data_IF_955427078671
#
_entry.id   IF_955427078671
#
_cell.length_a   1.000
_cell.length_b   1.000
_cell.length_c   1.000
_cell.angle_alpha   90.00
_cell.angle_beta   90.00
_cell.angle_gamma   90.00
#
_symmetry.space_group_name_H-M   'P 1'
#
loop_
_entity.id
_entity.type
_entity.pdbx_description
1 polymer ?
#
# COMPACT_ATOMS: atom_id res chain seq x y z
N UNK A 1 4.77 -23.26 -4.49
CA UNK A 1 4.95 -24.62 -4.09
C UNK A 1 3.64 -25.49 -3.64
N UNK A 2 2.75 -24.55 -3.24
CA UNK A 2 1.51 -25.41 -2.39
C UNK A 2 0.43 -24.42 -2.65
N UNK A 3 -0.77 -24.81 -2.83
CA UNK A 3 -2.00 -23.94 -3.52
C UNK A 3 -2.17 -22.82 -2.06
N UNK A 4 -2.67 -23.55 -0.53
CA UNK A 4 -2.42 -22.63 0.43
C UNK A 4 -1.17 -22.80 1.12
N UNK A 5 -1.20 -21.58 1.13
CA UNK A 5 0.36 -20.82 1.72
C UNK A 5 -0.28 -20.17 3.68
N UNK A 6 0.17 -21.32 4.54
CA UNK A 6 -0.27 -20.26 5.95
C UNK A 6 0.62 -19.78 6.49
N UNK A 7 2.16 -19.69 5.73
CA UNK A 7 3.21 -19.10 6.11
C UNK A 7 2.99 -17.46 6.33
N UNK A 8 3.17 -16.97 7.68
CA UNK A 8 3.15 -15.68 8.27
C UNK A 8 3.09 -14.56 7.54
N UNK A 9 3.79 -14.78 6.58
CA UNK A 9 4.64 -13.51 5.14
C UNK A 9 3.57 -13.90 3.94
N UNK A 10 3.10 -14.78 3.50
CA UNK A 10 2.15 -15.65 2.47
C UNK A 10 2.65 -15.22 1.29
N UNK A 11 3.93 -15.37 1.48
CA UNK A 11 5.00 -15.24 0.12
C UNK A 11 4.75 -15.70 -0.55
N UNK A 12 4.14 -15.48 -2.28
CA UNK A 12 3.60 -16.36 -3.30
C UNK A 12 5.21 -16.90 -3.91
N UNK A 13 5.44 -18.13 -3.36
CA UNK A 13 6.51 -18.84 -3.92
C UNK A 13 6.21 -20.34 -5.19
N UNK A 14 6.91 -19.97 -6.55
CA UNK A 14 6.28 -20.72 -7.22
C UNK A 14 6.95 -21.85 -7.00
N UNK A 15 6.90 -23.31 -7.96
CA UNK A 15 7.75 -24.05 -8.38
C UNK A 15 8.86 -23.82 -8.41
N UNK A 16 9.88 -24.81 -8.26
CA UNK A 16 11.20 -24.11 -8.02
C UNK A 16 11.44 -24.30 -9.29
N UNK A 17 12.76 -23.59 -10.27
CA UNK A 17 12.88 -24.20 -11.36
C UNK A 17 14.64 -23.73 -12.15
N UNK A 18 15.35 -24.28 -13.13
CA UNK A 18 16.44 -24.02 -13.57
C UNK A 18 16.47 -23.80 -14.65
N UNK A 19 16.88 -23.34 -16.04
CA UNK A 19 17.26 -23.58 -17.19
C UNK A 19 17.92 -24.02 -17.98
N UNK A 20 17.07 -25.07 -18.53
CA UNK A 20 18.03 -26.13 -19.75
C UNK A 20 18.70 -26.11 -20.52
N UNK A 21 19.21 -25.15 -21.58
CA UNK A 21 19.46 -25.05 -22.66
C UNK A 21 20.96 -26.07 -22.86
N UNK A 22 21.98 -26.34 -21.75
CA UNK A 22 22.98 -27.03 -21.79
C UNK A 22 23.10 -27.94 -21.35
N UNK A 23 22.22 -29.38 -20.47
CA UNK A 23 22.66 -30.46 -19.40
C UNK A 23 23.32 -30.18 -17.91
N UNK A 24 23.25 -28.94 -17.62
CA UNK A 24 24.17 -28.35 -16.25
C UNK A 24 23.57 -29.24 -15.30
N UNK A 25 23.90 -29.43 -13.66
CA UNK A 25 23.27 -29.40 -12.27
C UNK A 25 22.29 -28.36 -12.21
N UNK A 26 22.84 -27.02 -11.98
CA UNK A 26 21.75 -26.09 -11.89
C UNK A 26 22.19 -25.48 -10.78
N UNK A 27 22.95 -25.91 -9.91
CA UNK A 27 23.50 -25.68 -8.58
C UNK A 27 24.74 -23.98 -8.82
N UNK A 28 25.69 -24.26 -9.40
CA UNK A 28 26.56 -23.27 -9.52
C UNK A 28 26.35 -21.87 -9.84
N UNK A 29 26.93 -20.91 -9.06
CA UNK A 29 26.50 -19.92 -9.63
C UNK A 29 26.31 -19.23 -10.84
N UNK A 30 27.06 -19.20 -11.79
CA UNK A 30 27.07 -18.93 -13.27
C UNK A 30 25.35 -19.81 -13.54
N UNK A 31 25.45 -21.36 -13.52
CA UNK A 31 23.94 -21.63 -13.90
C UNK A 31 22.35 -20.82 -13.18
N UNK A 32 22.26 -20.93 -12.02
CA UNK A 32 21.81 -19.74 -11.51
C UNK A 32 21.63 -18.59 -11.85
N UNK A 33 22.68 -17.75 -12.30
CA UNK A 33 22.65 -16.34 -12.72
C UNK A 33 22.03 -16.50 -14.33
N UNK A 34 22.42 -18.08 -15.51
CA UNK A 34 21.55 -17.87 -16.44
C UNK A 34 20.19 -18.35 -16.24
N UNK A 35 20.21 -19.05 -15.16
CA UNK A 35 17.92 -19.25 -15.12
C UNK A 35 17.65 -18.33 -14.52
N UNK A 36 18.23 -16.82 -14.05
CA UNK A 36 17.86 -15.89 -13.51
C UNK A 36 17.86 -14.77 -14.79
N UNK A 37 18.29 -14.75 -15.84
CA UNK A 37 18.55 -13.99 -17.03
C UNK A 37 17.65 -14.45 -18.00
N UNK A 38 17.16 -16.05 -18.09
CA UNK A 38 16.34 -16.50 -18.75
C UNK A 38 15.15 -16.04 -18.46
N UNK A 39 14.69 -15.64 -17.42
CA UNK A 39 13.27 -15.18 -16.85
C UNK A 39 13.38 -14.31 -16.95
N UNK A 40 14.03 -13.32 -17.94
CA UNK A 40 13.89 -11.73 -18.34
C UNK A 40 14.00 -11.79 -19.89
N UNK A 41 13.96 -12.89 -20.48
CA UNK A 41 14.64 -12.93 -21.77
C UNK A 41 12.89 -13.60 -22.49
N UNK A 42 12.69 -12.96 -23.24
CA UNK A 42 10.73 -12.62 -24.03
C UNK A 42 10.95 -13.55 -24.93
N UNK A 43 11.97 -14.35 -25.25
CA UNK A 43 12.15 -15.57 -26.50
C UNK A 43 12.39 -16.77 -25.64
N UNK A 44 12.36 -16.81 -24.44
CA UNK A 44 12.44 -18.08 -22.79
C UNK A 44 10.56 -18.32 -22.91
N UNK A 45 10.35 -19.76 -23.00
CA UNK A 45 8.99 -19.93 -22.87
C UNK A 45 9.46 -21.04 -21.63
N UNK A 46 8.31 -21.61 -21.44
CA UNK A 46 7.91 -22.56 -19.88
C UNK A 46 8.87 -24.09 -20.50
N UNK A 47 8.76 -24.18 -21.33
CA UNK A 47 9.35 -25.43 -21.89
C UNK A 47 11.30 -25.63 -21.21
N UNK A 48 11.78 -24.52 -21.68
CA UNK A 48 13.17 -24.12 -21.57
C UNK A 48 13.74 -24.20 -20.01
N UNK A 49 12.61 -24.11 -19.03
CA UNK A 49 13.06 -24.59 -17.55
C UNK A 49 12.70 -25.92 -17.05
N UNK A 50 13.58 -26.44 -16.19
CA UNK A 50 12.74 -27.67 -14.95
C UNK A 50 12.17 -27.53 -14.17
N UNK A 51 11.52 -28.53 -13.90
CA UNK A 51 10.69 -28.47 -12.62
C UNK A 51 10.74 -29.81 -11.93
N UNK A 52 11.54 -29.68 -10.37
CA UNK A 52 12.06 -28.72 -9.62
C UNK A 52 13.64 -28.22 -10.50
N UNK A 53 14.29 -27.32 -9.36
CA UNK A 53 15.59 -26.68 -9.88
C UNK A 53 15.44 -25.91 -8.23
N UNK A 54 16.99 -25.02 -8.39
CA UNK A 54 17.79 -24.45 -7.27
C UNK A 54 17.08 -23.12 -7.56
N UNK A 55 16.47 -22.23 -8.70
CA UNK A 55 16.08 -21.06 -8.52
C UNK A 55 14.34 -20.73 -7.80
N UNK A 56 14.11 -20.32 -7.20
CA UNK A 56 12.88 -20.19 -6.16
C UNK A 56 12.32 -18.83 -6.79
N UNK A 57 11.60 -18.77 -7.81
CA UNK A 57 11.08 -17.59 -8.50
C UNK A 57 9.40 -17.31 -7.10
N UNK A 58 9.43 -16.05 -6.74
CA UNK A 58 8.33 -15.36 -6.26
C UNK A 58 8.07 -14.37 -7.59
N UNK A 59 6.39 -14.48 -6.97
CA UNK A 59 5.11 -13.77 -8.30
C UNK A 59 4.78 -12.41 -7.52
N UNK A 60 5.65 -10.94 -7.96
CA UNK A 60 5.09 -9.88 -7.25
C UNK A 60 3.37 -9.73 -7.16
N UNK A 61 2.78 -9.44 -6.30
CA UNK A 61 1.40 -8.73 -6.68
C UNK A 61 1.13 -7.84 -7.50
N UNK A 62 0.36 -7.14 -8.54
CA UNK A 62 0.30 -6.33 -9.60
C UNK A 62 -0.09 -5.00 -8.46
N UNK A 63 0.62 -4.00 -9.08
CA UNK A 63 0.54 -2.73 -8.16
C UNK A 63 1.54 -2.19 -7.39
N UNK A 64 2.43 -3.94 -7.42
CA UNK A 64 3.91 -3.84 -6.71
C UNK A 64 3.78 -2.97 -5.18
N UNK A 65 4.74 -2.82 -4.64
CA UNK A 65 4.97 -2.35 -3.14
C UNK A 65 3.54 -1.52 -2.54
N UNK A 66 3.02 -0.76 -3.40
CA UNK A 66 1.52 -0.51 -3.49
C UNK A 66 0.13 -0.90 -2.98
N UNK A 67 0.71 -2.20 -3.21
CA UNK A 67 -0.06 -3.28 -3.18
C UNK A 67 0.33 -4.22 -1.83
N UNK A 68 1.74 -4.57 -1.61
CA UNK A 68 1.98 -5.16 -0.64
C UNK A 68 3.45 -4.75 -0.35
N UNK A 69 3.48 -4.08 0.66
CA UNK A 69 5.32 -3.93 1.11
C UNK A 69 6.00 -4.87 1.80
N UNK A 70 6.47 -5.86 0.50
CA UNK A 70 7.32 -6.74 1.10
C UNK A 70 8.38 -7.26 -0.02
N UNK A 71 9.52 -7.59 -0.09
CA UNK A 71 10.47 -7.93 -0.63
C UNK A 71 10.47 -8.13 -2.05
N UNK A 72 9.38 -9.15 -2.20
CA UNK A 72 8.94 -9.57 -3.41
C UNK A 72 8.92 -8.58 -4.51
N UNK A 73 7.99 -7.43 -4.10
CA UNK A 73 7.46 -6.58 -4.91
C UNK A 73 8.20 -5.41 -5.05
N UNK A 74 8.93 -5.02 -3.97
CA UNK A 74 10.19 -4.11 -3.86
C UNK A 74 10.98 -4.16 -4.93
N UNK A 75 11.89 -6.17 -5.09
CA UNK A 75 12.72 -5.94 -5.83
C UNK A 75 12.11 -6.18 -7.33
N UNK A 76 10.81 -5.90 -7.78
CA UNK A 76 10.56 -5.64 -8.83
C UNK A 76 10.22 -4.14 -9.30
N UNK A 77 9.60 -3.95 -8.57
CA UNK A 77 9.16 -1.97 -8.40
C UNK A 77 10.82 -1.47 -8.75
N UNK A 78 11.96 -1.88 -8.08
CA UNK A 78 13.24 -1.53 -8.36
C UNK A 78 13.49 -1.50 -9.45
N UNK A 79 13.49 -2.70 -10.65
CA UNK A 79 13.50 -2.79 -12.16
C UNK A 79 12.91 -2.02 -12.83
N UNK A 80 11.66 -2.42 -12.59
CA UNK A 80 10.69 -1.19 -13.23
C UNK A 80 10.60 -0.18 -12.65
N UNK A 81 10.95 0.80 -12.29
CA UNK A 81 11.42 2.08 -11.79
C UNK A 81 12.69 2.45 -12.78
N UNK A 82 13.74 1.57 -13.16
CA UNK A 82 14.67 1.59 -13.63
C UNK A 82 14.72 1.51 -15.22
N UNK A 83 13.49 0.83 -16.03
CA UNK A 83 13.34 0.72 -17.08
C UNK A 83 13.81 -0.93 -17.60
N UNK A 84 13.84 -1.42 -16.28
CA UNK A 84 14.61 -2.55 -16.89
C UNK A 84 13.69 -3.69 -16.75
N UNK A 85 13.90 -4.65 -17.09
CA UNK A 85 12.60 -6.10 -17.37
C UNK A 85 12.41 -6.19 -15.65
N UNK A 86 10.81 -6.41 -15.07
CA UNK A 86 10.44 -6.23 -14.06
C UNK A 86 10.79 -7.85 -13.36
N UNK A 87 12.02 -8.27 -13.05
CA UNK A 87 12.51 -9.58 -12.46
C UNK A 87 14.00 -9.14 -11.37
N UNK A 88 13.41 -9.18 -10.09
CA UNK A 88 14.58 -8.86 -9.82
C UNK A 88 15.40 -10.25 -9.26
N UNK A 89 16.59 -10.25 -8.61
CA UNK A 89 16.90 -11.47 -7.82
C UNK A 89 17.39 -10.97 -6.34
N UNK A 90 17.02 -11.72 -5.45
CA UNK A 90 17.21 -11.06 -3.68
C UNK A 90 17.19 -12.32 -3.25
N UNK A 91 17.89 -12.32 -1.75
CA UNK A 91 18.80 -12.88 -0.60
C UNK A 91 18.98 -11.99 0.46
N UNK A 92 18.37 -12.84 1.50
CA UNK A 92 18.53 -12.15 2.71
C UNK A 92 20.28 -12.18 3.56
N UNK A 93 20.48 -11.05 3.93
CA UNK A 93 21.61 -11.40 4.34
C UNK A 93 21.76 -11.73 6.16
N UNK A 94 22.68 -12.52 6.00
CA UNK A 94 23.08 -13.68 7.06
C UNK A 94 24.58 -13.14 8.08
N UNK A 95 23.93 -13.18 9.43
CA UNK A 95 25.53 -13.07 10.25
C UNK A 95 25.78 -14.61 10.11
N UNK A 96 27.34 -14.42 10.64
CA UNK A 96 28.31 -15.80 10.41
C UNK A 96 27.70 -17.21 11.33
N UNK A 97 26.85 -16.76 12.59
CA UNK A 97 26.80 -17.04 13.79
C UNK A 97 24.96 -17.68 13.43
N UNK A 98 24.55 -17.63 12.07
CA UNK A 98 23.42 -18.22 11.60
C UNK A 98 22.04 -16.98 11.58
N UNK A 99 22.36 -15.86 12.64
CA UNK A 99 21.06 -15.41 12.56
C UNK A 99 21.00 -14.29 11.67
N UNK A 100 19.59 -13.83 11.01
CA UNK A 100 19.43 -12.89 10.08
C UNK A 100 19.45 -11.73 10.58
N UNK A 101 20.90 -10.90 9.40
CA UNK A 101 20.95 -9.33 9.87
C UNK A 101 19.89 -8.25 9.53
N UNK A 102 19.82 -7.50 10.85
CA UNK A 102 18.31 -6.31 11.08
C UNK A 102 19.38 -5.04 11.11
N UNK A 103 18.49 -3.74 10.81
CA UNK A 103 18.63 -2.49 11.56
C UNK A 103 20.15 -2.27 11.12
N UNK A 104 20.66 -1.72 11.81
CA UNK A 104 21.73 -1.28 11.90
C UNK A 104 23.20 -2.40 11.41
N UNK A 105 23.00 -3.65 11.70
CA UNK A 105 23.68 -4.66 10.73
C UNK A 105 23.68 -4.30 9.09
N UNK A 106 22.50 -4.27 8.60
CA UNK A 106 22.75 -4.18 7.39
C UNK A 106 23.26 -2.49 6.99
N UNK A 107 22.93 -1.58 7.28
CA UNK A 107 23.51 -0.11 7.24
C UNK A 107 25.09 -0.55 7.02
N UNK A 108 25.47 -1.19 7.90
CA UNK A 108 26.98 -1.30 8.48
C UNK A 108 27.64 -2.55 6.83
N UNK A 109 26.69 -3.49 6.78
CA UNK A 109 27.30 -4.08 5.92
C UNK A 109 27.06 -3.36 4.39
N UNK A 110 26.39 -2.81 3.78
CA UNK A 110 25.79 -1.42 3.06
C UNK A 110 26.70 -0.68 2.49
N UNK A 111 27.69 -0.03 3.64
CA UNK A 111 28.23 0.64 4.10
C UNK A 111 30.15 0.34 3.21
N UNK A 112 30.32 -0.79 4.28
CA UNK A 112 31.20 -2.06 3.92
C UNK A 112 31.65 -2.35 2.32
N UNK A 113 30.36 -3.04 2.00
CA UNK A 113 30.66 -2.93 0.40
C UNK A 113 29.97 -2.14 -0.93
N UNK A 114 30.44 -0.68 0.22
CA UNK A 114 29.50 0.26 -0.78
C UNK A 114 28.32 0.18 -1.45
N UNK A 115 27.61 -0.51 -0.89
CA UNK A 115 26.41 -0.69 -1.56
C UNK A 115 25.04 0.33 -1.10
N UNK A 116 24.05 0.76 -1.88
CA UNK A 116 22.81 1.68 -1.55
C UNK A 116 22.02 0.46 -0.89
N UNK A 117 21.16 1.45 0.41
CA UNK A 117 20.32 0.99 1.28
C UNK A 117 19.25 1.91 1.15
N UNK A 118 17.81 1.51 0.78
CA UNK A 118 16.85 1.68 0.56
C UNK A 118 15.61 1.38 1.42
N UNK A 119 15.01 2.05 2.13
CA UNK A 119 13.50 1.11 2.79
C UNK A 119 12.58 0.95 1.58
N UNK A 120 11.71 -0.34 2.46
CA UNK A 120 10.68 -0.61 1.45
C UNK A 120 9.20 0.52 1.98
N UNK A 121 9.65 1.18 2.95
CA UNK A 121 8.48 2.52 3.16
C UNK A 121 9.28 4.07 2.19
N UNK A 122 10.44 4.06 1.67
CA UNK A 122 11.28 5.01 0.69
C UNK A 122 10.51 5.00 -0.88
N UNK A 123 11.07 3.50 -0.93
CA UNK A 123 9.75 3.12 -2.68
C UNK A 123 8.64 3.49 -2.59
N UNK A 124 7.80 2.97 -1.67
CA UNK A 124 6.34 3.51 -1.48
C UNK A 124 6.27 4.89 -1.58
N UNK A 125 7.23 5.65 -1.18
CA UNK A 125 6.86 7.19 -0.72
C UNK A 125 7.67 7.95 -2.50
N UNK A 126 8.55 6.97 -2.89
CA UNK A 126 8.62 7.70 -4.03
C UNK A 126 7.80 7.33 -5.51
N UNK A 127 7.19 6.04 -5.35
CA UNK A 127 6.67 5.59 -6.49
C UNK A 127 5.15 6.53 -6.16
N UNK A 128 4.58 7.38 -5.02
CA UNK A 128 3.19 7.96 -4.62
C UNK A 128 3.33 9.00 -4.50
N UNK A 129 4.51 9.28 -4.61
CA UNK A 129 4.77 11.08 -5.13
C UNK A 129 4.38 11.39 -6.35
N UNK A 130 4.86 10.05 -6.89
CA UNK A 130 4.83 10.72 -8.82
C UNK A 130 3.71 9.89 -9.39
N UNK A 131 3.41 8.75 -9.15
CA UNK A 131 2.38 8.11 -10.01
C UNK A 131 1.21 8.87 -8.79
N UNK A 132 0.06 8.72 -10.40
CA UNK A 132 -1.43 9.01 -10.10
C UNK A 132 -2.04 7.47 -9.83
N UNK A 133 -2.16 7.54 -8.54
CA UNK A 133 -2.82 5.92 -8.60
C UNK A 133 -4.41 5.71 -7.88
N UNK A 134 -4.89 7.02 -8.12
CA UNK A 134 -6.54 7.33 -7.79
C UNK A 134 -6.94 8.28 -9.00
N UNK A 135 -8.42 7.43 -9.28
CA UNK A 135 -9.42 8.26 -10.62
C UNK A 135 -10.46 8.32 -10.49
N UNK A 136 -10.99 9.80 -10.44
CA UNK A 136 -12.30 10.32 -10.13
C UNK A 136 -13.27 9.55 -11.19
N UNK A 137 -13.98 8.83 -10.80
CA UNK A 137 -14.67 8.15 -11.62
C UNK A 137 -16.01 9.21 -11.83
N UNK A 138 -17.01 9.70 -10.57
CA UNK A 138 -17.98 9.88 -10.78
C UNK A 138 -18.53 11.26 -9.59
N UNK A 139 -19.16 12.00 -9.45
CA UNK A 139 -19.55 13.11 -8.62
C UNK A 139 -20.75 12.98 -8.80
N UNK A 140 -21.36 13.35 -7.22
CA UNK A 140 -22.83 13.23 -6.52
C UNK A 140 -22.98 14.22 -5.92
N UNK A 141 -24.27 14.90 -5.50
CA UNK A 141 -24.65 15.68 -4.55
C UNK A 141 -25.34 14.88 -3.63
N UNK A 142 -25.32 14.51 -2.08
CA UNK A 142 -25.90 13.80 -1.24
C UNK A 142 -26.56 14.96 -0.08
N UNK A 143 -27.77 14.66 0.66
CA UNK A 143 -27.87 15.51 1.63
C UNK A 143 -27.43 15.06 2.76
N UNK A 144 -27.23 15.83 3.71
CA UNK A 144 -27.18 15.58 5.07
C UNK A 144 -27.55 16.30 6.15
N UNK A 145 -27.71 16.36 7.29
CA UNK A 145 -28.15 17.46 8.27
C UNK A 145 -27.45 18.57 8.40
N UNK A 146 -25.82 18.55 7.81
CA UNK A 146 -25.59 20.07 7.97
C UNK A 146 -25.73 20.86 6.34
N UNK A 147 -26.72 20.28 5.57
CA UNK A 147 -26.80 21.18 4.02
C UNK A 147 -26.35 20.07 2.94
N UNK A 148 -26.66 20.00 1.87
CA UNK A 148 -25.92 19.22 1.01
C UNK A 148 -24.54 19.37 0.85
N UNK A 149 -23.53 17.87 0.81
CA UNK A 149 -22.46 17.58 0.61
C UNK A 149 -22.16 17.00 -1.15
N UNK A 150 -20.82 17.31 -1.58
CA UNK A 150 -20.33 17.19 -2.69
C UNK A 150 -19.32 15.87 -2.71
N UNK A 151 -20.21 14.69 -3.42
CA UNK A 151 -19.48 13.55 -2.82
C UNK A 151 -18.83 13.37 -4.51
N UNK A 152 -17.77 12.93 -4.35
CA UNK A 152 -16.64 12.57 -5.71
C UNK A 152 -15.73 10.98 -4.82
N UNK A 153 -16.57 10.24 -6.09
CA UNK A 153 -15.89 8.62 -6.06
C UNK A 153 -14.90 8.36 -7.05
N UNK A 154 -13.60 7.31 -6.13
CA UNK A 154 -12.07 7.20 -6.66
C UNK A 154 -12.39 5.95 -6.91
N UNK A 155 -11.75 5.19 -7.92
CA UNK A 155 -10.67 3.84 -7.97
C UNK A 155 -9.50 4.20 -7.79
N UNK A 156 -8.79 2.83 -7.70
CA UNK A 156 -7.69 2.59 -8.11
C UNK A 156 -7.23 1.18 -9.23
N UNK A 157 -6.51 0.94 -10.31
CA UNK A 157 -6.20 0.65 -11.02
C UNK A 157 -5.98 -1.12 -10.36
N UNK A 158 -5.96 -1.47 -8.79
CA UNK A 158 -5.46 -2.17 -8.42
C UNK A 158 -6.40 -2.98 -7.42
N UNK A 159 -6.91 -2.18 -7.06
CA UNK A 159 -8.17 -2.89 -6.48
C UNK A 159 -9.74 -2.32 -6.63
N UNK A 160 -10.92 -3.51 -7.05
CA UNK A 160 -12.01 -2.83 -7.39
C UNK A 160 -13.05 -2.07 -6.57
N UNK A 161 -12.90 -1.76 -5.57
CA UNK A 161 -13.21 -1.09 -4.48
C UNK A 161 -13.37 0.47 -4.81
N UNK A 162 -14.48 1.00 -4.70
CA UNK A 162 -14.92 2.57 -4.89
C UNK A 162 -14.64 3.43 -3.39
N UNK A 163 -13.32 4.69 -3.54
CA UNK A 163 -13.35 5.23 -2.15
C UNK A 163 -14.52 6.34 -2.51
N UNK A 164 -14.69 7.20 -1.23
CA UNK A 164 -15.66 8.39 -2.00
C UNK A 164 -14.90 9.57 -0.85
N UNK A 165 -15.12 10.46 -1.37
CA UNK A 165 -14.45 11.90 -0.78
C UNK A 165 -15.84 12.60 -0.50
N UNK A 166 -16.54 13.52 0.68
CA UNK A 166 -17.55 14.17 0.73
C UNK A 166 -16.93 15.59 0.85
N UNK A 167 -17.23 16.60 0.22
CA UNK A 167 -16.91 18.10 0.58
C UNK A 167 -18.36 18.73 1.05
N UNK A 168 -18.32 19.52 2.18
CA UNK A 168 -18.93 20.55 2.48
C UNK A 168 -18.15 21.73 2.55
N UNK A 169 -18.93 22.70 1.98
CA UNK A 169 -18.99 24.61 1.99
C UNK A 169 -17.78 24.66 0.68
N UNK A 170 -16.74 23.72 0.65
CA UNK A 170 -15.77 24.02 -0.38
C UNK A 170 -14.53 23.73 -0.05
N UNK A 171 -13.85 24.11 -0.87
CA UNK A 171 -12.09 24.18 0.22
C UNK A 171 -11.41 24.85 -0.32
N UNK A 172 -11.44 26.19 -0.41
CA UNK A 172 -10.93 27.43 -0.41
C UNK A 172 -9.63 27.16 -1.70
N UNK A 173 -8.40 27.65 -0.86
CA UNK A 173 -7.41 27.54 -1.29
C UNK A 173 -6.46 26.50 -1.54
N UNK A 174 -7.43 25.10 -0.76
CA UNK A 174 -6.85 23.82 -0.92
C UNK A 174 -6.05 23.79 0.63
N UNK A 175 -5.83 24.78 1.52
CA UNK A 175 -4.78 25.06 2.65
C UNK A 175 -5.94 24.97 4.11
N UNK A 176 -5.17 24.41 4.68
CA UNK A 176 -5.93 24.07 6.33
C UNK A 176 -7.07 23.55 6.43
N UNK A 177 -7.33 22.81 5.40
CA UNK A 177 -8.84 22.08 5.36
C UNK A 177 -9.18 21.25 6.44
N UNK A 178 -10.15 21.57 7.03
CA UNK A 178 -10.52 20.80 8.31
C UNK A 178 -10.94 19.36 7.69
N UNK A 179 -10.30 17.88 8.08
CA UNK A 179 -10.58 16.91 7.06
C UNK A 179 -10.54 15.61 8.23
N UNK A 180 -11.48 14.93 8.00
CA UNK A 180 -11.71 13.41 8.30
C UNK A 180 -11.27 12.26 7.89
N UNK A 181 -10.49 11.45 7.83
CA UNK A 181 -10.23 10.15 7.94
C UNK A 181 -11.59 9.18 8.16
N UNK A 182 -12.08 8.53 7.24
CA UNK A 182 -13.44 7.49 8.20
C UNK A 182 -13.58 6.29 7.41
N UNK A 183 -13.07 5.20 8.43
CA UNK A 183 -13.31 3.38 7.85
C UNK A 183 -14.55 3.28 8.05
N UNK A 184 -15.78 2.90 6.99
CA UNK A 184 -16.29 2.45 7.52
C UNK A 184 -16.61 0.51 8.40
N UNK A 185 -17.40 0.67 9.19
CA UNK A 185 -17.67 -0.71 9.68
C UNK A 185 -19.01 -1.00 10.05
N UNK A 186 -20.09 -1.80 8.55
CA UNK A 186 -21.32 -2.23 9.08
C UNK A 186 -22.22 -2.07 10.04
N UNK A 187 -21.31 -3.30 10.99
CA UNK A 187 -21.81 -3.88 12.16
C UNK A 187 -22.10 -2.36 12.93
N UNK A 188 -21.11 -1.60 13.34
CA UNK A 188 -20.95 -0.29 14.00
C UNK A 188 -21.60 0.81 13.53
N UNK A 189 -21.67 0.86 12.35
CA UNK A 189 -22.59 1.83 11.55
C UNK A 189 -24.05 2.02 11.33
N UNK A 190 -24.22 0.47 11.28
CA UNK A 190 -25.84 0.41 11.12
C UNK A 190 -26.66 0.05 12.74
N UNK A 191 -25.77 -0.90 13.42
CA UNK A 191 -25.63 -1.35 14.60
C UNK A 191 -25.72 -0.37 16.02
N UNK A 192 -24.92 0.39 15.94
CA UNK A 192 -24.49 0.93 17.45
C UNK A 192 -24.59 2.93 16.69
N UNK A 193 -25.46 3.57 17.74
CA UNK A 193 -25.85 4.85 18.01
C UNK A 193 -24.80 5.62 18.10
N UNK A 194 -23.53 4.82 18.87
CA UNK A 194 -22.56 5.77 18.59
C UNK A 194 -22.03 5.85 17.88
N UNK A 195 -21.47 5.33 16.43
CA UNK A 195 -20.96 6.13 15.40
C UNK A 195 -21.74 6.63 14.98
N UNK A 196 -23.14 6.92 14.72
CA UNK A 196 -24.04 7.48 14.60
C UNK A 196 -23.71 9.49 15.07
N UNK A 197 -23.71 9.34 16.23
CA UNK A 197 -23.62 9.99 17.26
C UNK A 197 -22.02 10.64 16.66
N UNK A 198 -20.67 10.02 16.78
CA UNK A 198 -19.34 10.33 16.66
C UNK A 198 -19.92 11.32 15.33
N UNK A 199 -20.65 10.54 13.88
CA UNK A 199 -20.39 11.19 12.77
C UNK A 199 -21.40 12.54 13.00
N UNK A 200 -22.37 12.78 13.76
CA UNK A 200 -22.87 13.77 13.69
C UNK A 200 -22.17 14.97 14.52
N UNK A 201 -21.16 15.05 15.50
CA UNK A 201 -20.37 15.69 15.69
C UNK A 201 -19.44 15.67 14.43
N UNK A 202 -18.82 15.24 13.79
CA UNK A 202 -17.72 15.62 12.72
C UNK A 202 -18.69 16.17 11.61
N UNK A 203 -19.70 16.30 11.36
CA UNK A 203 -20.23 16.86 10.51
C UNK A 203 -20.77 18.34 11.22
N UNK A 204 -21.28 18.58 12.32
CA UNK A 204 -21.58 19.89 13.23
C UNK A 204 -20.04 20.59 12.94
N UNK A 205 -18.92 19.70 13.20
CA UNK A 205 -17.43 20.64 13.06
C UNK A 205 -17.54 21.09 12.12
N UNK A 206 -17.74 20.43 10.92
CA UNK A 206 -17.66 20.74 9.25
C UNK A 206 -18.83 21.51 9.20
N UNK A 207 -20.18 22.41 9.79
CA UNK A 207 -20.75 22.99 9.73
C UNK A 207 -20.32 24.36 10.34
N UNK A 208 -19.73 24.27 11.75
CA UNK A 208 -18.99 25.49 12.52
C UNK A 208 -18.26 25.66 11.65
N UNK A 209 -17.42 25.18 10.93
CA UNK A 209 -15.94 25.58 10.10
C UNK A 209 -16.37 26.19 9.02
N UNK A 210 -17.55 26.23 8.41
CA UNK A 210 -18.21 26.83 7.05
C UNK A 210 -17.85 25.98 6.19
N UNK A 211 -16.70 24.58 6.45
CA UNK A 211 -16.59 23.75 5.52
C UNK A 211 -15.78 22.87 5.48
N UNK A 212 -15.55 21.64 4.99
CA UNK A 212 -14.90 20.11 5.59
C UNK A 212 -14.39 19.32 4.75
N UNK A 213 -13.70 17.95 4.51
CA UNK A 213 -13.74 17.17 3.79
C UNK A 213 -13.58 15.77 5.02
N UNK A 214 -14.83 14.88 4.05
CA UNK A 214 -14.57 13.39 4.86
C UNK A 214 -13.98 12.58 3.75
N UNK A 215 -12.98 12.04 4.42
CA UNK A 215 -12.72 11.01 3.29
C UNK A 215 -12.84 9.38 3.68
N UNK A 216 -14.13 9.09 2.61
CA UNK A 216 -14.43 7.49 3.38
C UNK A 216 -13.51 6.41 2.59
N UNK A 217 -12.96 5.86 3.50
CA UNK A 217 -12.20 4.60 2.68
C UNK A 217 -12.73 3.41 2.92
N UNK A 218 -13.62 2.73 1.94
CA UNK A 218 -13.88 1.24 1.96
C UNK A 218 -13.03 0.49 2.34
N UNK A 219 -13.07 -0.57 2.97
CA UNK A 219 -12.50 -1.94 2.93
C UNK A 219 -13.50 -3.29 2.67
N UNK A 220 -12.72 -3.90 1.54
CA UNK A 220 -14.13 -5.25 0.98
C UNK A 220 -15.17 -4.33 0.36
N UNK A 221 -16.30 -5.47 -0.21
CA UNK A 221 -17.47 -4.90 -0.58
C UNK A 221 -18.77 -4.51 0.13
N UNK A 222 -18.60 -3.86 0.02
CA UNK A 222 -19.50 -2.51 0.77
C UNK A 222 -19.56 -1.98 2.03
N UNK A 223 -18.20 -1.78 2.62
CA UNK A 223 -17.37 -1.63 3.73
C UNK A 223 -17.58 -2.83 4.84
N UNK A 224 -17.87 -4.00 4.48
CA UNK A 224 -18.38 -5.30 5.05
C UNK A 224 -16.75 -5.33 5.41
N UNK A 225 -15.88 -5.55 6.39
CA UNK A 225 -14.66 -6.07 6.86
C UNK A 225 -14.16 -7.29 6.28
N UNK A 226 -12.97 -6.96 6.05
CA UNK A 226 -12.83 -8.35 5.33
C UNK A 226 -12.30 -9.24 6.00
N UNK A 227 -11.95 -8.91 7.49
CA UNK A 227 -11.81 -9.55 8.60
C UNK A 227 -12.41 -11.00 9.35
N UNK A 228 -12.02 -11.59 9.63
CA UNK A 228 -13.11 -12.73 10.35
C UNK A 228 -13.27 -12.11 11.77
N UNK A 229 -14.44 -12.28 12.67
CA UNK A 229 -15.15 -11.34 13.83
C UNK A 229 -14.05 -11.53 14.96
N UNK A 230 -12.89 -12.12 14.83
CA UNK A 230 -11.49 -12.16 15.79
C UNK A 230 -10.48 -11.87 14.99
N UNK A 231 -9.85 -11.24 16.03
CA UNK A 231 -8.20 -10.99 15.52
C UNK A 231 -7.38 -11.93 15.04
N UNK A 232 -7.07 -12.16 13.96
CA UNK A 232 -5.77 -12.70 13.72
C UNK A 232 -4.83 -12.27 12.55
N UNK A 233 -4.82 -10.80 12.45
CA UNK A 233 -4.29 -10.18 11.52
C UNK A 233 -2.70 -10.19 12.04
N UNK A 234 -1.63 -10.07 11.06
CA UNK A 234 -0.43 -10.41 11.85
C UNK A 234 0.25 -8.70 11.77
N UNK A 235 1.25 -8.00 12.33
CA UNK A 235 1.23 -6.66 12.54
C UNK A 235 2.01 -6.16 11.56
N UNK A 236 2.44 -6.97 10.57
CA UNK A 236 2.92 -6.94 9.09
C UNK A 236 1.29 -6.04 8.07
N UNK A 237 0.36 -7.07 8.44
CA UNK A 237 -0.95 -6.57 7.41
C UNK A 237 -1.31 -5.49 7.60
N UNK A 238 -1.50 -5.14 9.28
CA UNK A 238 -2.32 -4.38 9.59
C UNK A 238 -1.49 -2.69 9.08
N UNK A 239 0.16 -3.07 9.18
CA UNK A 239 1.13 -2.02 8.75
C UNK A 239 0.38 -1.62 7.52
N UNK A 240 0.50 -2.68 6.94
CA UNK A 240 0.39 -3.23 5.20
C UNK A 240 -0.88 -2.21 4.72
N UNK A 241 -1.92 -2.42 5.29
CA UNK A 241 -3.41 -1.84 5.29
C UNK A 241 -2.95 -0.29 5.63
N UNK A 242 -2.95 0.14 6.67
CA UNK A 242 -1.97 1.26 7.20
C UNK A 242 -1.91 2.05 6.11
N UNK A 243 -0.91 1.88 5.75
CA UNK A 243 0.00 2.22 4.50
C UNK A 243 -0.69 2.74 3.29
N UNK A 244 -1.48 1.77 3.01
CA UNK A 244 -2.51 1.65 2.02
C UNK A 244 -3.63 2.37 2.12
N UNK A 245 -4.22 3.06 3.06
CA UNK A 245 -5.32 3.62 3.42
C UNK A 245 -4.58 4.99 3.13
N UNK A 246 -3.48 5.79 4.09
CA UNK A 246 -2.93 6.64 4.30
C UNK A 246 -2.76 7.26 2.77
N UNK A 247 -1.78 6.26 1.95
CA UNK A 247 -1.52 6.70 0.07
C UNK A 247 -2.29 7.24 -0.22
N UNK A 248 -4.08 6.45 -0.16
CA UNK A 248 -5.14 6.70 -1.40
C UNK A 248 -5.66 8.21 -0.79
N UNK A 249 -5.53 7.79 0.59
CA UNK A 249 -6.45 9.05 1.31
C UNK A 249 -5.46 10.44 0.79
N UNK A 250 -4.31 10.14 0.64
CA UNK A 250 -3.33 11.55 0.55
C UNK A 250 -4.00 11.66 -1.52
N UNK A 251 -3.79 10.75 -1.76
CA UNK A 251 -4.10 11.49 -3.41
C UNK A 251 -5.31 12.02 -3.93
N UNK A 252 -6.71 11.40 -2.64
CA UNK A 252 -7.95 11.61 -3.07
C UNK A 252 -8.06 13.38 -2.53
N UNK A 253 -6.73 14.04 -1.58
CA UNK A 253 -7.05 14.95 -1.23
C UNK A 253 -6.36 15.56 -2.45
N UNK A 254 -5.24 15.32 -2.64
CA UNK A 254 -4.51 15.65 -3.96
C UNK A 254 -4.87 16.40 -5.35
N UNK A 255 -6.09 15.16 -5.63
CA UNK A 255 -6.74 15.19 -6.69
C UNK A 255 -7.75 16.14 -6.18
N UNK A 256 -8.36 16.32 -5.43
CA UNK A 256 -9.69 17.37 -4.52
C UNK A 256 -8.45 18.78 -4.89
N UNK A 257 -7.47 18.73 -4.78
CA UNK A 257 -6.20 20.54 -4.67
C UNK A 257 -6.33 20.52 -3.02
N UNK A 258 -5.76 19.69 -2.60
CA UNK A 258 -5.35 19.94 -1.18
C UNK A 258 -4.48 19.55 -1.50
N UNK A 259 -3.37 20.97 -0.33
CA UNK A 259 -2.34 20.70 0.04
C UNK A 259 -1.85 20.85 1.54
N UNK A 260 -2.98 21.31 2.66
CA UNK A 260 -2.80 20.85 3.97
C UNK A 260 -4.27 20.72 4.77
N UNK A 261 -3.59 20.13 5.57
CA UNK A 261 -5.42 19.97 6.48
C UNK A 261 -5.12 20.21 7.91
N UNK A 262 -6.50 20.38 8.50
CA UNK A 262 -6.42 19.94 9.92
C UNK A 262 -7.13 18.70 10.36
N UNK A 263 -6.83 17.94 11.27
CA UNK A 263 -7.16 16.38 10.80
C UNK A 263 -7.55 16.23 11.76
N UNK A 264 -9.05 15.83 12.38
CA UNK A 264 -10.04 15.71 13.10
C UNK A 264 -9.87 14.08 13.06
N UNK A 265 -8.68 13.56 14.50
CA UNK A 265 -9.10 12.59 14.97
C UNK A 265 -9.74 12.15 16.11
N UNK A 266 -9.88 10.97 16.70
CA UNK A 266 -10.77 10.37 17.75
C UNK A 266 -9.77 9.57 18.33
N UNK A 267 -7.97 9.17 17.44
CA UNK A 267 -7.16 8.41 18.20
C UNK A 267 -6.01 9.59 18.74
N UNK A 268 -5.26 9.26 20.06
CA UNK A 268 -4.32 9.84 19.97
C UNK A 268 -2.97 9.53 19.07
N UNK A 269 -2.81 8.71 17.97
CA UNK A 269 -1.88 8.29 16.97
C UNK A 269 -1.87 9.15 15.91
N UNK A 270 -0.98 9.74 15.82
CA UNK A 270 -0.53 10.40 14.39
C UNK A 270 -0.46 9.82 12.90
N UNK A 271 -1.16 10.50 11.94
CA UNK A 271 -1.27 9.89 11.03
C UNK A 271 0.29 10.44 10.62
N UNK A 272 1.16 9.68 10.42
CA UNK A 272 2.61 9.80 9.68
C UNK A 272 2.45 8.82 8.13
N UNK A 273 3.33 10.26 7.25
CA UNK A 273 3.26 9.81 6.21
C UNK A 273 2.81 10.84 5.18
N UNK A 274 1.96 11.69 5.39
CA UNK A 274 0.89 12.82 4.49
C UNK A 274 1.94 13.33 3.80
N UNK A 275 2.38 13.61 4.57
CA UNK A 275 3.72 14.95 4.22
C UNK A 275 4.77 14.21 3.06
N UNK A 276 4.97 12.90 2.77
CA UNK A 276 5.65 12.36 1.43
C UNK A 276 4.84 12.63 0.33
N UNK A 277 3.68 13.01 0.44
CA UNK A 277 2.39 12.55 -0.22
C UNK A 277 2.25 14.39 -0.23
N UNK A 278 2.92 15.21 -0.14
CA UNK A 278 2.59 16.75 -0.25
C UNK A 278 1.52 17.26 0.15
N UNK A 279 0.58 16.51 1.38
CA UNK A 279 -0.14 16.67 2.32
C UNK A 279 0.06 17.34 3.80
N UNK A 280 0.30 18.33 3.66
CA UNK A 280 0.62 18.69 5.19
C UNK A 280 0.09 18.59 6.38
N UNK A 281 0.04 18.13 7.71
CA UNK A 281 -0.77 17.91 8.89
C UNK A 281 -0.36 19.57 9.93
N UNK A 282 -1.62 20.82 9.46
CA UNK A 282 -0.75 21.45 9.98
C UNK A 282 -1.40 21.32 12.11
N UNK A 283 -2.55 20.49 12.34
CA UNK A 283 -2.81 20.29 13.53
C UNK A 283 -3.66 19.24 13.30
N UNK A 284 -3.60 18.05 14.20
CA UNK A 284 -4.71 17.38 14.46
C UNK A 284 -5.17 17.82 15.55
N UNK A 285 -7.23 17.50 15.72
CA UNK A 285 -8.20 18.41 16.68
C UNK A 285 -8.22 17.25 17.16
N UNK A 286 -8.41 16.50 18.09
CA UNK A 286 -9.50 15.87 18.70
C UNK A 286 -10.94 16.32 18.50
N UNK A 287 -11.74 14.99 18.56
CA UNK A 287 -13.40 15.03 18.35
C UNK A 287 -14.32 15.08 19.76
#
# INVERSE_FOLDING_TARGET
>A
MVIDNDSNHTTAFTVSIDYKPNGGTGISAEERASCCRALTNPNVGANDFARPGHIFPLVSKQGGVLMRSGHTEAAVDLCWLTGLAPVGVISELMNDDGSVMKGSQVREFAARHALKHVTIADIIGFRQAREKLVERISSVTADSPIGPLQGYSYRTPFDPIHHVAYVYGGIGDGKNVLTRFYKPNIIRDMFSGEAQAKMNVVLQRFKDNGGGVLIYLRDGAAGVPLEPLLPSSSSEEHRNRQWREIGVGAQILRDLGITSIRHLTSSTHHFKGLAGFGIEIIRSEQL
#
